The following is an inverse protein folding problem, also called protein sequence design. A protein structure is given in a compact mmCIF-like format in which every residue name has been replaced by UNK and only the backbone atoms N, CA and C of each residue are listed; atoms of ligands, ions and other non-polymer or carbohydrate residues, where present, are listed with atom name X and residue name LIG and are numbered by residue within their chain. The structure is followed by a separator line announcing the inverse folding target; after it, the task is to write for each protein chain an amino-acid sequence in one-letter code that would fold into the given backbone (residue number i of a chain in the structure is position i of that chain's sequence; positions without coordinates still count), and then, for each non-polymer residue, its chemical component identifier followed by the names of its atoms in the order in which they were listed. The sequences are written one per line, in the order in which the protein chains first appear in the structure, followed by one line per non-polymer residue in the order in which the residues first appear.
data_IF_608003062963
#
_entry.id   IF_608003062963
#
_cell.length_a   1.000
_cell.length_b   1.000
_cell.length_c   1.000
_cell.angle_alpha   90.00
_cell.angle_beta   90.00
_cell.angle_gamma   90.00
#
_symmetry.space_group_name_H-M   'P 1'
#
loop_
_entity.id
_entity.type
_entity.pdbx_description
1 polymer ?
#
# COMPACT_ATOMS: atom_id res chain seq x y z
N UNK A 1 -4.60 11.49 -29.94
CA UNK A 1 -4.97 9.64 -29.60
C UNK A 1 -4.71 9.66 -28.17
N UNK A 2 -5.51 10.55 -27.47
CA UNK A 2 -5.56 10.42 -25.95
C UNK A 2 -5.16 8.91 -25.35
N UNK A 3 -4.43 8.60 -24.63
CA UNK A 3 -4.23 7.59 -24.45
C UNK A 3 -4.88 7.10 -22.89
N UNK A 4 -6.00 6.03 -23.66
CA UNK A 4 -7.75 6.08 -22.68
C UNK A 4 -6.92 4.88 -21.63
N UNK A 5 -5.81 5.39 -20.40
CA UNK A 5 -6.07 4.82 -19.59
C UNK A 5 -7.13 5.44 -18.33
N UNK A 6 -7.83 4.44 -18.23
CA UNK A 6 -8.45 4.93 -16.73
C UNK A 6 -7.79 5.86 -16.07
N UNK A 7 -7.76 6.53 -15.10
CA UNK A 7 -7.19 7.50 -14.23
C UNK A 7 -7.62 7.03 -12.76
N UNK A 8 -7.58 5.54 -12.38
CA UNK A 8 -7.35 4.59 -11.65
C UNK A 8 -6.41 4.93 -10.54
N UNK A 9 -5.10 5.24 -10.44
CA UNK A 9 -4.13 5.86 -9.53
C UNK A 9 -4.96 6.94 -8.74
N UNK A 10 -5.36 8.29 -9.28
CA UNK A 10 -5.76 9.17 -8.52
C UNK A 10 -7.49 8.83 -8.02
N UNK A 11 -8.23 8.14 -8.57
CA UNK A 11 -9.12 7.73 -7.97
C UNK A 11 -8.99 6.63 -6.66
N UNK A 12 -8.37 5.72 -6.67
CA UNK A 12 -8.11 5.00 -5.76
C UNK A 12 -7.31 5.88 -4.55
N UNK A 13 -6.11 7.09 -4.80
CA UNK A 13 -5.91 7.84 -3.98
C UNK A 13 -7.38 8.10 -2.95
N UNK A 14 -7.68 8.67 -3.80
CA UNK A 14 -8.92 9.45 -3.32
C UNK A 14 -9.77 8.89 -2.34
N UNK A 15 -10.27 7.46 -2.77
CA UNK A 15 -10.78 6.24 -1.92
C UNK A 15 -9.94 6.04 -0.67
N UNK A 16 -8.85 5.58 -0.75
CA UNK A 16 -7.80 5.77 0.09
C UNK A 16 -7.45 6.68 1.27
N UNK A 17 -7.24 7.93 0.70
CA UNK A 17 -7.40 8.98 1.34
C UNK A 17 -8.40 9.40 2.26
N UNK A 18 -9.68 9.37 1.45
CA UNK A 18 -10.83 9.15 2.06
C UNK A 18 -11.15 8.19 3.26
N UNK A 19 -10.49 7.48 2.97
CA UNK A 19 -10.42 6.31 4.24
C UNK A 19 -9.65 6.30 5.53
N UNK A 20 -8.84 7.83 5.37
CA UNK A 20 -7.82 7.98 6.40
C UNK A 20 -6.61 7.03 6.64
N UNK A 21 -6.36 6.29 5.16
CA UNK A 21 -5.19 6.29 5.39
C UNK A 21 -4.05 6.78 5.54
N UNK A 22 -2.97 6.66 6.15
CA UNK A 22 -2.15 7.37 6.25
C UNK A 22 -0.29 6.81 6.51
N UNK A 23 -0.44 5.55 5.93
CA UNK A 23 0.95 4.93 6.14
C UNK A 23 0.95 4.02 4.73
N UNK A 24 1.71 4.40 3.90
CA UNK A 24 1.85 3.23 2.58
C UNK A 24 3.13 2.86 2.74
N UNK A 25 3.15 1.62 2.32
CA UNK A 25 4.76 0.98 2.12
C UNK A 25 4.46 -0.12 0.69
N UNK A 26 5.48 0.07 -0.06
CA UNK A 26 5.89 -0.60 -1.12
C UNK A 26 7.05 -1.13 -1.96
N UNK A 27 7.16 -1.92 -2.54
CA UNK A 27 8.26 -2.40 -3.54
C UNK A 27 7.96 -1.54 -4.68
N UNK A 28 9.07 -0.38 -5.39
CA UNK A 28 9.10 0.38 -6.26
C UNK A 28 8.75 -0.55 -7.46
N UNK A 29 7.80 0.03 -8.58
CA UNK A 29 7.37 -0.78 -9.52
C UNK A 29 6.81 0.36 -10.60
N UNK A 30 6.39 0.05 -12.12
CA UNK A 30 6.02 0.50 -13.12
C UNK A 30 4.50 0.41 -13.14
N UNK A 31 3.61 -0.40 -12.11
CA UNK A 31 2.39 -0.57 -12.49
C UNK A 31 1.24 0.78 -11.50
N UNK A 32 2.02 0.48 -10.11
CA UNK A 32 2.23 1.22 -9.20
C UNK A 32 2.41 2.82 -9.45
N UNK A 33 3.38 3.39 -10.27
CA UNK A 33 4.58 4.22 -10.20
C UNK A 33 3.75 5.66 -10.18
N UNK A 34 2.36 5.89 -10.32
CA UNK A 34 1.70 7.20 -10.49
C UNK A 34 1.08 7.56 -9.18
N UNK A 35 0.87 6.32 -8.62
CA UNK A 35 -0.23 6.19 -6.95
C UNK A 35 1.22 6.26 -6.35
N UNK A 36 2.40 6.05 -6.17
CA UNK A 36 3.82 5.97 -5.48
C UNK A 36 3.89 7.66 -5.51
N UNK A 37 3.87 7.92 -6.72
CA UNK A 37 4.07 9.91 -6.40
C UNK A 37 2.72 10.46 -5.90
N UNK A 38 1.86 9.88 -5.76
CA UNK A 38 0.46 11.07 -5.48
C UNK A 38 0.72 11.21 -4.05
N UNK A 39 0.76 9.32 -3.27
CA UNK A 39 1.14 9.47 -1.95
C UNK A 39 2.53 10.07 -1.28
N UNK A 40 3.83 10.09 -2.17
CA UNK A 40 4.96 10.37 -1.73
C UNK A 40 4.79 11.92 -1.88
N UNK A 41 4.30 12.68 -2.15
CA UNK A 41 4.15 13.93 -2.56
C UNK A 41 2.89 13.97 -1.56
N UNK A 42 1.62 13.63 -0.63
CA UNK A 42 0.79 14.04 0.20
C UNK A 42 1.72 13.82 1.75
N UNK A 43 2.19 14.89 2.26
CA UNK A 43 2.67 15.35 3.77
C UNK A 43 2.46 14.68 4.81
N UNK A 44 1.10 14.24 5.00
CA UNK A 44 0.10 13.57 5.89
C UNK A 44 0.26 12.10 5.82
N UNK A 45 0.88 11.82 4.45
CA UNK A 45 1.12 10.12 4.59
C UNK A 45 2.54 9.87 5.06
N UNK A 46 2.94 8.89 5.99
CA UNK A 46 4.33 8.09 5.62
C UNK A 46 4.20 7.16 4.71
N UNK A 47 5.27 7.65 3.67
CA UNK A 47 5.40 6.49 2.73
C UNK A 47 6.73 5.76 3.00
N UNK A 48 6.62 4.75 2.83
CA UNK A 48 8.25 3.93 3.46
C UNK A 48 8.37 2.34 2.23
N UNK A 49 9.63 2.60 1.20
CA UNK A 49 10.21 1.88 0.75
C UNK A 49 10.42 0.74 1.11
N UNK A 50 9.89 -0.55 0.79
CA UNK A 50 10.34 -2.06 1.17
C UNK A 50 11.25 -2.80 0.28
N UNK A 51 12.41 -3.43 0.63
CA UNK A 51 13.25 -4.35 0.56
C UNK A 51 12.40 -5.59 -0.74
N UNK A 52 11.33 -6.24 0.45
CA UNK A 52 10.33 -7.17 0.04
C UNK A 52 9.08 -7.07 0.40
N UNK A 53 7.95 -7.41 -0.54
CA UNK A 53 7.13 -7.06 -0.06
C UNK A 53 6.49 -7.55 1.13
N UNK A 54 6.43 -8.67 1.99
CA UNK A 54 6.29 -9.30 2.94
C UNK A 54 6.08 -8.44 4.05
N UNK A 55 7.35 -7.61 4.04
CA UNK A 55 8.21 -6.50 5.29
C UNK A 55 6.80 -5.54 5.60
N UNK A 56 5.67 -5.45 4.52
CA UNK A 56 4.78 -4.44 4.70
C UNK A 56 3.54 -5.06 5.48
N UNK A 57 3.64 -6.46 5.60
CA UNK A 57 2.89 -7.15 6.55
C UNK A 57 3.26 -6.88 7.68
N UNK A 58 4.14 -6.73 7.97
CA UNK A 58 4.27 -6.44 9.62
C UNK A 58 4.24 -5.16 9.86
N UNK A 59 4.65 -4.46 8.94
CA UNK A 59 4.57 -2.58 9.08
C UNK A 59 2.41 -2.32 9.44
N UNK A 60 2.37 -3.12 8.38
CA UNK A 60 0.49 -2.71 8.10
C UNK A 60 0.26 -3.35 9.76
N UNK A 61 0.65 -4.33 9.94
CA UNK A 61 0.02 -4.58 11.86
C UNK A 61 0.72 -4.12 12.63
N UNK A 62 1.71 -3.37 12.29
CA UNK A 62 2.28 -2.17 13.51
C UNK A 62 1.52 -1.06 13.41
N UNK A 63 1.47 -0.46 12.12
CA UNK A 63 0.30 0.84 12.07
C UNK A 63 -0.84 0.99 12.54
N UNK A 64 -1.82 -0.83 12.52
CA UNK A 64 -3.01 -0.89 12.93
C UNK A 64 -2.85 -1.31 14.39
N UNK A 65 -1.97 -1.71 15.26
CA UNK A 65 -1.87 -1.75 16.39
C UNK A 65 -1.72 -0.28 17.05
N UNK A 66 -0.88 0.64 16.21
CA UNK A 66 -0.74 2.34 16.43
C UNK A 66 -1.76 3.06 16.02
N UNK A 67 -3.21 2.30 15.62
CA UNK A 67 -4.18 3.17 15.94
C UNK A 67 -4.22 3.93 14.10
N UNK A 68 -3.53 3.35 13.12
CA UNK A 68 -2.84 3.75 12.00
C UNK A 68 -3.69 3.13 10.64
N UNK A 69 -4.30 3.79 10.33
CA UNK A 69 -4.45 2.88 8.83
C UNK A 69 -3.63 2.98 7.82
N UNK A 70 -3.25 1.87 7.44
CA UNK A 70 -2.19 1.81 6.03
C UNK A 70 -2.64 1.05 5.07
N UNK A 71 -1.72 0.97 4.03
CA UNK A 71 -2.22 -0.05 2.57
C UNK A 71 -0.43 -0.17 2.18
N UNK A 72 -0.45 -1.49 1.85
CA UNK A 72 0.42 -2.43 1.05
C UNK A 72 0.27 -2.39 -0.28
N UNK A 73 1.36 -1.56 -1.29
CA UNK A 73 1.07 -1.46 -2.39
C UNK A 73 2.08 -3.26 -3.07
N UNK A 74 1.59 -3.69 -3.26
CA UNK A 74 1.97 -4.85 -3.72
C UNK A 74 1.53 -5.79 -5.62
N UNK A 75 2.87 -6.08 -6.12
CA UNK A 75 2.74 -6.53 -7.26
C UNK A 75 1.63 -8.06 -7.09
N UNK A 76 1.46 -8.15 -8.33
CA UNK A 76 0.55 -9.56 -8.81
C UNK A 76 1.02 -10.68 -8.17
N UNK A 77 3.00 -10.58 -8.43
CA UNK A 77 3.69 -11.95 -8.18
C UNK A 77 3.66 -12.32 -6.59
N UNK A 78 4.19 -11.46 -6.17
CA UNK A 78 4.59 -11.33 -4.87
C UNK A 78 3.35 -11.07 -3.86
N UNK A 79 2.02 -10.84 -4.15
CA UNK A 79 0.67 -11.81 -3.72
C UNK A 79 1.14 -13.07 -3.02
N UNK A 80 1.70 -13.46 -4.17
CA UNK A 80 2.23 -15.17 -3.86
C UNK A 80 2.96 -15.77 -2.88
N UNK A 81 3.94 -14.68 -3.05
CA UNK A 81 4.82 -14.63 -1.75
C UNK A 81 4.60 -14.60 -0.40
N UNK A 82 3.56 -13.74 -0.55
CA UNK A 82 3.43 -12.58 0.83
C UNK A 82 2.24 -13.69 1.83
N UNK A 83 1.93 -14.86 1.10
CA UNK A 83 0.70 -15.70 1.85
C UNK A 83 0.85 -16.09 3.18
N UNK A 84 2.36 -16.64 3.74
CA UNK A 84 2.64 -16.78 4.94
C UNK A 84 2.39 -15.80 6.01
N UNK A 85 2.70 -14.57 5.38
CA UNK A 85 2.49 -13.41 6.01
C UNK A 85 1.25 -12.87 6.54
N UNK A 86 0.26 -13.15 5.35
CA UNK A 86 -1.10 -12.73 5.30
C UNK A 86 -1.96 -13.39 6.34
N UNK A 87 -1.29 -14.64 6.72
CA UNK A 87 -1.59 -15.13 7.81
C UNK A 87 -1.63 -14.59 8.83
N UNK A 88 -0.92 -13.88 9.39
CA UNK A 88 -0.92 -13.13 10.73
C UNK A 88 -2.22 -12.22 10.72
N UNK A 89 -2.63 -11.64 9.68
CA UNK A 89 -4.09 -10.85 10.04
C UNK A 89 -5.16 -11.54 10.50
N UNK A 90 -4.68 -12.53 10.04
CA UNK A 90 -5.70 -13.94 10.17
C UNK A 90 -5.70 -14.45 11.78
N UNK A 91 -4.64 -14.75 12.18
CA UNK A 91 -4.80 -15.60 13.25
C UNK A 91 -4.30 -14.73 14.49
N UNK A 92 -3.76 -13.60 14.17
CA UNK A 92 -3.59 -12.28 15.21
C UNK A 92 -4.67 -11.27 15.76
N UNK A 93 -5.99 -11.47 14.82
CA UNK A 93 -7.12 -10.68 14.66
C UNK A 93 -7.09 -9.07 14.62
N UNK A 94 -6.14 -8.42 14.07
CA UNK A 94 -5.91 -7.27 13.66
C UNK A 94 -6.58 -6.89 12.33
#
# INVERSE_FOLDING_TARGET
MENEFPDWPHALFDVLRGADVRHMSFVPDAGHSRLIELFTADRDVTSNVLTTEEEGIAIAAGAWLGGTRSVLLMQSSGVGNCINMLSLATISRF
#
